data_IF_243315793184
#
_entry.id   IF_243315793184
#
_cell.length_a   1.000
_cell.length_b   1.000
_cell.length_c   1.000
_cell.angle_alpha   90.00
_cell.angle_beta   90.00
_cell.angle_gamma   90.00
#
_symmetry.space_group_name_H-M   'P 1'
#
loop_
_entity.id
_entity.type
_entity.pdbx_description
1 polymer ?
#
# COMPACT_ATOMS: atom_id res chain seq x y z
N UNK A 1 10.39 32.53 4.50
CA UNK A 1 9.44 31.80 3.33
C UNK A 1 9.95 30.25 3.54
N UNK A 2 9.14 29.69 4.09
CA UNK A 2 9.57 28.49 4.37
C UNK A 2 9.01 27.25 3.04
N UNK A 3 10.17 26.98 2.43
CA UNK A 3 10.14 26.17 1.09
C UNK A 3 8.78 25.08 1.52
N UNK A 4 8.46 25.03 0.71
CA UNK A 4 7.49 23.51 1.15
C UNK A 4 8.25 22.59 0.44
N UNK A 5 8.06 21.53 0.98
CA UNK A 5 9.13 20.22 0.94
C UNK A 5 7.97 19.70 -0.26
N UNK A 6 8.16 19.75 -1.46
CA UNK A 6 7.48 18.55 -2.05
C UNK A 6 7.90 17.12 -2.48
N UNK A 7 7.52 16.52 -0.93
CA UNK A 7 7.79 15.00 -1.39
C UNK A 7 6.83 14.28 -2.13
N UNK A 8 7.35 13.76 -3.57
CA UNK A 8 6.80 13.01 -4.03
C UNK A 8 6.31 11.54 -3.38
N UNK A 9 4.91 11.60 -3.12
CA UNK A 9 3.93 10.51 -2.95
C UNK A 9 3.45 9.68 -3.67
N UNK A 10 4.23 8.22 -3.33
CA UNK A 10 3.88 7.24 -5.02
C UNK A 10 2.44 6.94 -4.10
N UNK A 11 1.46 6.81 -4.24
CA UNK A 11 0.35 5.68 -4.23
C UNK A 11 -0.07 5.37 -5.46
N UNK A 12 0.17 3.53 -4.87
CA UNK A 12 -0.54 2.76 -5.87
C UNK A 12 -2.36 2.17 -6.07
N UNK A 13 -2.77 2.25 -7.08
CA UNK A 13 -4.38 1.72 -6.84
C UNK A 13 -4.25 0.62 -7.80
N UNK A 14 -4.29 -0.66 -6.92
CA UNK A 14 -4.78 -1.86 -7.36
C UNK A 14 -6.85 -1.84 -7.44
N UNK A 15 -7.28 -2.47 -8.62
CA UNK A 15 -8.62 -2.88 -8.96
C UNK A 15 -8.39 -4.86 -8.65
N UNK A 16 -8.78 -5.43 -8.03
CA UNK A 16 -9.11 -6.37 -7.88
C UNK A 16 -10.38 -7.40 -8.22
N UNK A 17 -10.63 -8.44 -9.20
CA UNK A 17 -12.05 -9.03 -8.93
C UNK A 17 -11.71 -10.06 -8.06
N UNK A 18 -12.72 -9.96 -7.05
CA UNK A 18 -13.22 -11.18 -5.91
C UNK A 18 -13.15 -12.33 -6.93
N UNK A 19 -13.46 -12.59 -7.87
CA UNK A 19 -14.29 -13.84 -8.26
C UNK A 19 -12.80 -14.62 -8.45
N UNK A 20 -11.56 -13.93 -8.67
CA UNK A 20 -10.24 -14.68 -8.86
C UNK A 20 -9.55 -15.52 -7.48
N UNK A 21 -10.08 -14.97 -6.21
CA UNK A 21 -9.84 -15.50 -5.66
C UNK A 21 -10.43 -16.25 -4.46
N UNK A 22 -9.87 -16.84 -3.20
CA UNK A 22 -10.83 -17.96 -2.87
C UNK A 22 -11.82 -17.03 -1.72
N UNK A 23 -11.13 -16.21 -1.26
CA UNK A 23 -11.82 -15.17 -0.08
C UNK A 23 -10.78 -13.90 0.06
N UNK A 24 -11.60 -13.10 1.06
CA UNK A 24 -10.84 -11.99 1.12
C UNK A 24 -9.68 -12.16 1.79
N UNK A 25 -9.23 -13.28 2.37
CA UNK A 25 -8.15 -13.58 3.80
C UNK A 25 -7.16 -13.87 2.08
N UNK A 26 -7.46 -14.44 1.30
CA UNK A 26 -6.57 -14.57 -0.25
C UNK A 26 -6.02 -13.60 -0.38
N UNK A 27 -7.06 -12.46 -0.80
CA UNK A 27 -6.79 -11.20 -1.28
C UNK A 27 -5.80 -10.06 -0.13
N UNK A 28 -6.01 -10.33 1.44
CA UNK A 28 -5.45 -9.52 1.61
C UNK A 28 -3.47 -10.14 2.13
N UNK A 29 -3.43 -11.70 1.90
CA UNK A 29 -2.62 -11.99 1.92
C UNK A 29 -1.43 -11.75 0.08
N UNK A 30 -2.21 -11.81 -0.41
CA UNK A 30 -1.95 -10.96 -1.59
C UNK A 30 -1.13 -9.63 -1.61
N UNK A 31 -2.35 -8.93 -0.99
CA UNK A 31 -2.33 -7.47 -0.57
C UNK A 31 -0.75 -7.06 -0.14
N UNK A 32 -0.81 -7.73 1.10
CA UNK A 32 0.61 -8.11 1.96
C UNK A 32 1.89 -8.55 1.29
N UNK A 33 1.92 -9.38 0.73
CA UNK A 33 3.15 -9.73 -0.48
C UNK A 33 3.38 -8.89 -1.29
N UNK A 34 2.36 -8.00 -2.18
CA UNK A 34 2.44 -6.61 -2.92
C UNK A 34 3.28 -5.50 -2.49
N UNK A 35 2.67 -5.20 -1.19
CA UNK A 35 3.31 -4.40 -0.36
C UNK A 35 4.64 -4.65 0.20
N UNK A 36 5.13 -5.70 0.57
CA UNK A 36 6.41 -6.37 0.72
C UNK A 36 7.13 -6.08 -0.45
N UNK A 37 6.45 -6.82 -1.50
CA UNK A 37 7.44 -6.41 -2.90
C UNK A 37 7.67 -4.93 -3.26
N UNK A 38 6.57 -4.27 -3.06
CA UNK A 38 7.13 -2.89 -3.49
C UNK A 38 7.54 -1.64 -2.85
N UNK A 39 8.02 -2.39 -1.47
CA UNK A 39 9.06 -1.97 0.00
C UNK A 39 10.44 -2.18 -0.46
N UNK A 40 10.41 -3.35 -1.62
CA UNK A 40 12.01 -3.75 -2.14
C UNK A 40 12.20 -3.04 -2.81
N UNK A 41 11.72 -2.87 -3.88
CA UNK A 41 11.86 -2.01 -5.20
C UNK A 41 11.62 -0.21 -4.91
N UNK A 42 10.74 0.14 -3.68
CA UNK A 42 11.01 1.70 -3.90
C UNK A 42 12.15 2.27 -2.92
N UNK A 43 13.42 2.47 -3.69
CA UNK A 43 14.38 3.37 -2.63
C UNK A 43 13.62 4.35 -1.76
N UNK A 44 13.16 3.51 -0.51
CA UNK A 44 13.24 4.02 0.58
C UNK A 44 12.26 5.45 1.38
N UNK A 45 12.43 5.94 0.17
CA UNK A 45 11.03 7.14 0.52
C UNK A 45 10.39 7.60 -0.91
N UNK A 46 9.86 6.95 -1.73
CA UNK A 46 9.09 6.61 -2.68
C UNK A 46 7.98 6.16 -2.76
N UNK A 47 7.70 4.97 -1.77
CA UNK A 47 6.52 4.03 -1.74
C UNK A 47 5.63 4.62 -0.50
N UNK A 48 4.86 5.38 -0.40
CA UNK A 48 3.66 5.68 0.91
C UNK A 48 2.64 4.74 1.20
N UNK A 49 2.09 4.14 0.08
CA UNK A 49 0.57 3.96 0.07
C UNK A 49 0.04 2.86 -0.90
N UNK A 50 -0.47 1.32 -0.23
CA UNK A 50 -1.11 0.73 -1.64
C UNK A 50 -2.26 0.24 -1.04
N UNK A 51 -3.29 0.84 -2.29
CA UNK A 51 -4.37 0.39 -2.01
C UNK A 51 -5.04 -0.59 -2.51
N UNK A 52 -5.68 -1.72 -2.42
CA UNK A 52 -6.62 -2.73 -3.37
C UNK A 52 -8.01 -2.44 -3.50
N UNK A 53 -8.96 -2.07 -4.06
CA UNK A 53 -10.14 -2.36 -4.54
C UNK A 53 -10.53 -3.35 -4.89
N UNK A 54 -11.48 -3.68 -4.23
CA UNK A 54 -11.96 -5.44 -4.00
C UNK A 54 -13.56 -4.94 -5.24
N UNK A 55 -13.43 -5.83 -6.29
CA UNK A 55 -14.77 -5.49 -6.84
C UNK A 55 -15.27 -7.35 -7.10
N UNK A 56 -17.00 -7.11 -6.87
CA UNK A 56 -17.52 -5.80 -7.45
C UNK A 56 -18.18 -5.25 -5.98
N UNK A 57 -17.76 -5.80 -4.55
CA UNK A 57 -18.04 -5.31 -3.46
C UNK A 57 -17.72 -3.66 -3.64
N UNK A 58 -16.68 -3.17 -4.11
CA UNK A 58 -16.26 -1.77 -3.87
C UNK A 58 -15.23 -1.74 -2.30
N UNK A 59 -14.98 -2.92 -1.72
CA UNK A 59 -14.49 -2.48 -0.93
C UNK A 59 -13.03 -2.37 -0.77
N UNK A 60 -12.13 -1.54 0.03
CA UNK A 60 -11.13 -0.96 0.35
C UNK A 60 -10.19 -1.70 1.08
N UNK A 61 -8.78 -1.82 0.90
CA UNK A 61 -7.89 -2.59 1.72
C UNK A 61 -6.41 -1.81 1.61
N UNK A 62 -6.44 -1.23 2.39
CA UNK A 62 -5.04 -0.11 2.47
C UNK A 62 -4.03 -0.43 3.22
N UNK A 63 -3.03 -0.54 2.52
CA UNK A 63 -1.44 -0.95 3.05
C UNK A 63 -0.94 0.59 3.08
N UNK A 64 -0.11 1.26 4.09
CA UNK A 64 1.03 2.11 4.75
C UNK A 64 1.73 1.71 4.94
N UNK A 65 2.95 2.36 4.26
CA UNK A 65 4.30 2.14 5.16
C UNK A 65 4.44 3.19 6.60
N UNK A 66 4.47 2.21 7.56
CA UNK A 66 4.59 2.68 9.23
C UNK A 66 5.95 3.10 8.82
N UNK A 67 6.36 4.34 8.99
CA UNK A 67 7.33 4.71 8.96
C UNK A 67 6.95 5.00 10.74
N UNK A 68 7.38 3.74 11.05
CA UNK A 68 8.09 3.90 12.41
C UNK A 68 8.43 4.84 13.12
N UNK A 69 8.60 6.26 13.63
CA UNK A 69 8.99 6.95 14.37
C UNK A 69 9.83 6.10 15.41
N UNK A 70 11.10 6.30 14.72
CA UNK A 70 12.28 5.64 16.00
C UNK A 70 11.65 6.27 17.17
N UNK A 71 11.47 5.42 18.25
CA UNK A 71 10.88 5.74 19.66
C UNK A 71 12.54 5.90 20.09
N UNK A 72 13.02 6.78 20.46
CA UNK A 72 14.02 6.63 21.13
C UNK A 72 13.69 5.82 22.55
N UNK A 73 14.59 5.06 22.46
CA UNK A 73 15.10 4.44 23.94
C UNK A 73 15.81 3.59 24.32
#
# INVERSE_FOLDING_TARGET
MGGAKFQLIMTINLTLNMDNFAGEEDVNLFGEMLHRFFALYADIHLFNQLTLVLQPTGKRLRWRENYSQHVPG
#
